data_IF_580447328072
#
_entry.id   IF_580447328072
#
_cell.length_a   1.000
_cell.length_b   1.000
_cell.length_c   1.000
_cell.angle_alpha   90.00
_cell.angle_beta   90.00
_cell.angle_gamma   90.00
#
_symmetry.space_group_name_H-M   'P 1'
#
loop_
_entity.id
_entity.type
_entity.pdbx_description
1 polymer ?
2 non-polymer ?
3 water ?
#
# COMPACT_ATOMS: atom_id res chain seq x y z
N UNK A 1 5.73 -8.28 13.22
CA UNK A 1 4.38 -8.15 12.61
C UNK A 1 4.27 -8.87 11.28
N UNK A 2 3.11 -8.73 10.64
CA UNK A 2 2.85 -9.35 9.35
C UNK A 2 1.75 -8.59 8.62
N UNK A 3 2.02 -8.24 7.36
CA UNK A 3 1.02 -7.56 6.54
C UNK A 3 0.95 -8.34 5.23
N UNK A 4 -0.26 -8.65 4.79
CA UNK A 4 -0.42 -9.39 3.55
C UNK A 4 -1.14 -8.51 2.55
N UNK A 5 -0.76 -8.64 1.28
CA UNK A 5 -1.34 -7.85 0.22
C UNK A 5 -1.98 -8.72 -0.84
N UNK A 6 -3.28 -8.55 -1.03
CA UNK A 6 -3.99 -9.29 -2.06
C UNK A 6 -4.00 -8.39 -3.29
N UNK A 7 -3.19 -8.77 -4.28
CA UNK A 7 -3.06 -8.02 -5.52
C UNK A 7 -4.35 -8.03 -6.33
N UNK A 8 -4.96 -9.20 -6.43
CA UNK A 8 -6.19 -9.36 -7.20
C UNK A 8 -7.34 -9.80 -6.30
N UNK A 9 -7.79 -8.91 -5.40
CA UNK A 9 -8.90 -9.22 -4.49
C UNK A 9 -10.24 -9.39 -5.21
N UNK A 13 -7.72 -15.56 -2.09
CA UNK A 13 -6.81 -15.62 -3.23
C UNK A 13 -5.35 -15.45 -2.84
N UNK A 14 -4.49 -15.38 -3.86
CA UNK A 14 -3.06 -15.21 -3.66
C UNK A 14 -2.74 -13.86 -3.06
N UNK A 15 -1.63 -13.80 -2.33
CA UNK A 15 -1.21 -12.56 -1.73
C UNK A 15 0.28 -12.57 -1.46
N UNK A 16 0.83 -11.37 -1.31
CA UNK A 16 2.23 -11.20 -1.01
C UNK A 16 2.26 -11.09 0.50
N UNK A 17 2.96 -12.02 1.15
CA UNK A 17 3.06 -12.02 2.61
C UNK A 17 4.34 -11.32 3.03
N UNK A 18 4.20 -10.18 3.70
CA UNK A 18 5.36 -9.40 4.14
C UNK A 18 5.65 -9.56 5.63
N UNK A 19 6.84 -10.07 5.94
CA UNK A 19 7.26 -10.30 7.33
C UNK A 19 8.40 -9.37 7.75
N UNK A 20 8.84 -8.50 6.84
CA UNK A 20 9.95 -7.62 7.18
C UNK A 20 10.03 -6.39 6.29
N UNK A 21 10.97 -5.51 6.62
CA UNK A 21 11.19 -4.29 5.85
C UNK A 21 11.53 -4.63 4.40
N UNK A 22 10.97 -3.87 3.47
CA UNK A 22 11.28 -4.04 2.06
C UNK A 22 11.62 -2.62 1.60
N UNK A 23 12.91 -2.36 1.38
CA UNK A 23 13.38 -1.03 0.96
C UNK A 23 12.97 -0.63 -0.44
N UNK A 24 12.57 -1.59 -1.26
CA UNK A 24 12.16 -1.27 -2.62
C UNK A 24 11.13 -2.27 -3.13
N UNK A 25 9.88 -1.83 -3.20
CA UNK A 25 8.76 -2.64 -3.69
C UNK A 25 8.31 -2.10 -5.04
N UNK A 26 9.06 -1.15 -5.60
CA UNK A 26 8.66 -0.53 -6.86
C UNK A 26 8.55 -1.45 -8.07
N UNK A 27 9.21 -2.60 -8.04
CA UNK A 27 9.14 -3.52 -9.17
C UNK A 27 7.88 -4.38 -9.09
N UNK A 28 7.19 -4.32 -7.95
CA UNK A 28 5.97 -5.11 -7.75
C UNK A 28 4.82 -4.60 -8.63
N UNK A 29 4.29 -5.48 -9.47
CA UNK A 29 3.17 -5.14 -10.35
C UNK A 29 1.91 -5.63 -9.64
N UNK A 30 1.10 -4.70 -9.15
CA UNK A 30 -0.11 -5.04 -8.42
C UNK A 30 -1.39 -4.86 -9.26
N UNK A 31 -2.37 -4.14 -8.72
CA UNK A 31 -3.62 -3.89 -9.43
C UNK A 31 -4.16 -2.52 -9.02
N UNK A 32 -5.17 -2.00 -9.74
CA UNK A 32 -5.75 -0.69 -9.42
C UNK A 32 -6.38 -0.67 -8.03
N UNK A 33 -6.85 -1.84 -7.60
CA UNK A 33 -7.48 -1.97 -6.29
C UNK A 33 -6.89 -3.19 -5.59
N UNK A 34 -6.26 -2.95 -4.45
CA UNK A 34 -5.66 -4.04 -3.68
C UNK A 34 -6.15 -3.97 -2.24
N UNK A 35 -6.08 -5.11 -1.56
CA UNK A 35 -6.50 -5.17 -0.17
C UNK A 35 -5.24 -5.38 0.67
N UNK A 36 -4.95 -4.41 1.53
CA UNK A 36 -3.80 -4.48 2.42
C UNK A 36 -4.36 -4.94 3.75
N UNK A 37 -3.89 -6.08 4.24
CA UNK A 37 -4.37 -6.60 5.51
C UNK A 37 -3.26 -6.72 6.54
N UNK A 38 -3.22 -5.78 7.48
CA UNK A 38 -2.22 -5.84 8.53
C UNK A 38 -2.79 -6.84 9.53
N UNK A 39 -2.17 -8.02 9.58
CA UNK A 39 -2.59 -9.09 10.47
C UNK A 39 -2.16 -8.79 11.90
N UNK A 40 -0.96 -8.25 12.04
CA UNK A 40 -0.44 -7.89 13.35
C UNK A 40 0.72 -6.93 13.19
N UNK A 41 0.94 -6.10 14.21
CA UNK A 41 2.02 -5.14 14.17
C UNK A 41 1.61 -3.82 13.54
N UNK A 42 2.60 -3.00 13.23
CA UNK A 42 2.38 -1.70 12.62
C UNK A 42 3.28 -1.59 11.40
N UNK A 43 2.80 -0.91 10.37
CA UNK A 43 3.56 -0.77 9.15
C UNK A 43 3.39 0.60 8.53
N UNK A 44 4.27 0.91 7.58
CA UNK A 44 4.19 2.17 6.86
C UNK A 44 4.40 1.88 5.38
N UNK A 45 3.48 2.35 4.55
CA UNK A 45 3.60 2.16 3.12
C UNK A 45 4.17 3.47 2.59
N UNK A 46 5.25 3.39 1.82
CA UNK A 46 5.87 4.59 1.26
C UNK A 46 5.71 4.65 -0.25
N UNK A 47 5.58 5.87 -0.76
CA UNK A 47 5.43 6.10 -2.19
C UNK A 47 6.71 5.79 -2.96
N UNK A 48 7.86 6.02 -2.33
CA UNK A 48 9.14 5.79 -2.99
C UNK A 48 10.03 4.81 -2.24
N UNK A 49 11.04 4.25 -2.94
CA UNK A 49 11.96 3.30 -2.31
C UNK A 49 12.73 3.96 -1.17
N UNK A 50 13.29 3.14 -0.29
CA UNK A 50 14.07 3.62 0.83
C UNK A 50 13.30 4.49 1.82
N UNK A 51 12.01 4.20 1.94
CA UNK A 51 11.13 4.89 2.88
C UNK A 51 11.11 6.41 2.73
N UNK A 52 10.86 6.86 1.50
CA UNK A 52 10.81 8.29 1.20
C UNK A 52 9.50 8.61 0.50
N UNK A 53 9.20 9.89 0.37
CA UNK A 53 7.97 10.31 -0.30
C UNK A 53 6.76 10.28 0.60
N UNK A 54 5.57 10.36 0.01
CA UNK A 54 4.35 10.31 0.81
C UNK A 54 4.29 8.98 1.53
N UNK A 55 3.54 8.94 2.62
CA UNK A 55 3.44 7.72 3.40
C UNK A 55 2.04 7.43 3.93
N UNK A 56 1.79 6.16 4.19
CA UNK A 56 0.51 5.74 4.74
C UNK A 56 0.80 4.87 5.95
N UNK A 57 0.55 5.38 7.16
CA UNK A 57 0.80 4.60 8.37
C UNK A 57 -0.34 3.59 8.52
N UNK A 58 -0.01 2.39 8.98
CA UNK A 58 -1.01 1.35 9.14
C UNK A 58 -0.87 0.54 10.41
N UNK A 59 -2.01 0.23 11.02
CA UNK A 59 -2.05 -0.60 12.21
C UNK A 59 -2.96 -1.77 11.86
N UNK A 60 -3.12 -2.71 12.78
CA UNK A 60 -3.95 -3.89 12.54
C UNK A 60 -5.28 -3.56 11.87
N UNK A 61 -5.59 -4.28 10.79
CA UNK A 61 -6.84 -4.03 10.09
C UNK A 61 -6.72 -4.17 8.59
N UNK A 62 -7.82 -3.92 7.89
CA UNK A 62 -7.84 -4.02 6.44
C UNK A 62 -8.10 -2.69 5.76
N UNK A 63 -7.40 -2.46 4.65
CA UNK A 63 -7.55 -1.24 3.89
C UNK A 63 -7.55 -1.55 2.40
N UNK A 64 -8.63 -1.19 1.72
CA UNK A 64 -8.70 -1.41 0.29
C UNK A 64 -8.01 -0.20 -0.32
N UNK A 65 -6.78 -0.39 -0.79
CA UNK A 65 -6.01 0.70 -1.37
C UNK A 65 -6.22 0.84 -2.87
N UNK A 66 -6.27 2.09 -3.31
CA UNK A 66 -6.46 2.41 -4.72
C UNK A 66 -6.13 3.89 -4.90
N UNK A 67 -6.20 4.35 -6.14
CA UNK A 67 -5.93 5.75 -6.43
C UNK A 67 -4.48 6.09 -6.67
N UNK A 68 -4.20 7.39 -6.75
CA UNK A 68 -2.85 7.88 -6.98
C UNK A 68 -2.38 8.65 -5.75
N UNK A 69 -1.08 8.60 -5.49
CA UNK A 69 -0.50 9.29 -4.34
C UNK A 69 -0.72 10.80 -4.43
N UNK A 70 -0.74 11.46 -3.28
CA UNK A 70 -0.94 12.89 -3.26
C UNK A 70 -2.38 13.33 -3.38
N UNK A 71 -2.58 14.59 -3.75
CA UNK A 71 -3.92 15.15 -3.86
C UNK A 71 -4.28 15.61 -5.28
N UNK A 72 -5.46 15.20 -5.73
CA UNK A 72 -5.96 15.60 -7.04
C UNK A 72 -7.33 16.22 -6.78
N UNK A 73 -7.30 17.49 -6.36
CA UNK A 73 -8.48 18.27 -6.00
C UNK A 73 -9.84 17.91 -6.61
N UNK A 74 -9.91 17.86 -7.93
CA UNK A 74 -11.17 17.57 -8.62
C UNK A 74 -11.88 16.27 -8.24
N UNK A 75 -11.15 15.29 -7.74
CA UNK A 75 -11.78 14.01 -7.42
C UNK A 75 -11.70 13.56 -5.97
N UNK A 76 -11.19 14.42 -5.10
CA UNK A 76 -11.00 14.06 -3.69
C UNK A 76 -12.22 13.85 -2.79
N UNK A 77 -13.30 14.60 -2.98
CA UNK A 77 -14.46 14.41 -2.10
C UNK A 77 -15.15 13.08 -2.37
N UNK A 78 -15.93 12.62 -1.39
CA UNK A 78 -16.68 11.37 -1.48
C UNK A 78 -15.86 10.10 -1.23
N UNK A 79 -14.95 9.78 -2.14
CA UNK A 79 -14.14 8.58 -2.01
C UNK A 79 -12.79 8.75 -2.71
N UNK A 80 -11.95 7.72 -2.61
CA UNK A 80 -10.64 7.74 -3.25
C UNK A 80 -10.88 7.50 -4.74
N UNK A 81 -10.32 8.36 -5.59
CA UNK A 81 -10.49 8.23 -7.03
C UNK A 81 -9.60 7.15 -7.61
N UNK A 82 -10.22 6.08 -8.09
CA UNK A 82 -9.48 4.98 -8.68
C UNK A 82 -8.79 5.39 -9.98
N UNK A 83 -7.82 4.59 -10.40
CA UNK A 83 -7.07 4.83 -11.61
C UNK A 83 -6.85 3.51 -12.34
N UNK A 84 -6.58 3.58 -13.63
CA UNK A 84 -6.33 2.37 -14.42
C UNK A 84 -4.94 1.83 -14.14
N UNK A 85 -4.06 2.69 -13.63
CA UNK A 85 -2.70 2.25 -13.35
C UNK A 85 -2.62 1.49 -12.02
N UNK A 86 -1.96 0.32 -12.03
CA UNK A 86 -1.84 -0.49 -10.81
C UNK A 86 -1.26 0.34 -9.66
N UNK A 87 -1.71 0.05 -8.44
CA UNK A 87 -1.20 0.75 -7.28
C UNK A 87 0.29 0.45 -7.20
N UNK A 88 1.10 1.48 -7.01
CA UNK A 88 2.54 1.28 -6.89
C UNK A 88 3.02 1.65 -5.49
N UNK A 89 3.73 0.73 -4.86
CA UNK A 89 4.28 0.95 -3.52
C UNK A 89 5.80 1.02 -3.65
N UNK A 90 6.39 2.08 -3.11
CA UNK A 90 7.83 2.26 -3.19
C UNK A 90 8.62 1.42 -2.20
N UNK A 91 8.14 1.36 -0.97
CA UNK A 91 8.80 0.59 0.07
C UNK A 91 7.84 0.38 1.23
N UNK A 92 8.11 -0.66 2.01
CA UNK A 92 7.27 -1.00 3.15
C UNK A 92 8.14 -1.11 4.39
N UNK A 93 7.81 -0.32 5.41
CA UNK A 93 8.56 -0.31 6.65
C UNK A 93 7.85 -1.11 7.73
N UNK A 94 8.61 -2.01 8.35
CA UNK A 94 8.11 -2.86 9.42
C UNK A 94 8.40 -2.13 10.73
N UNK A 95 7.35 -1.56 11.34
CA UNK A 95 7.51 -0.82 12.58
C UNK A 95 7.79 -1.72 13.77
N UNK A 96 9.04 -1.67 14.23
CA UNK A 96 9.53 -2.46 15.36
C UNK A 96 9.49 -3.95 15.04
X LIG B 1 -2.77 6.22 -1.72
X LIG B 1 -2.14 7.48 -1.98
X LIG B 1 -2.95 5.44 -3.02
X LIG B 1 -3.71 6.23 -3.94
X LIG B 1 -1.59 5.12 -3.64
X LIG B 1 -1.79 4.39 -4.85
#
# INVERSE_FOLDING_TARGET
GKVVIYSEPDVSEKCIEVFSDIQDCSSWSLSPVILIKVVRGCWILYEQPNFEGHSIPLEEGELELSGLWGIEDILERHEEAESDKPVVIGSIRHVV
GOL C1 O1 C2 O2 C3 O3
#
